data_IF_484169638517
#
_entry.id   IF_484169638517
#
_cell.length_a   1.000
_cell.length_b   1.000
_cell.length_c   1.000
_cell.angle_alpha   90.00
_cell.angle_beta   90.00
_cell.angle_gamma   90.00
#
_symmetry.space_group_name_H-M   'P 1'
#
loop_
_entity.id
_entity.type
_entity.pdbx_description
1 polymer ?
#
# COMPACT_ATOMS: atom_id res chain seq x y z
N UNK A 1 -15.43 48.72 -53.06
CA UNK A 1 -14.79 49.37 -52.15
C UNK A 1 -15.40 48.97 -50.83
N UNK A 2 -16.21 49.14 -50.70
CA UNK A 2 -16.78 48.60 -49.27
C UNK A 2 -17.55 46.67 -49.26
N UNK A 3 -17.15 45.80 -49.96
CA UNK A 3 -17.07 44.50 -50.26
C UNK A 3 -15.98 44.32 -49.69
N UNK A 4 -14.62 44.65 -50.10
CA UNK A 4 -13.30 44.36 -50.08
C UNK A 4 -13.15 44.56 -48.28
N UNK A 5 -13.83 45.52 -47.89
CA UNK A 5 -13.46 46.08 -46.94
C UNK A 5 -14.21 44.56 -45.85
N UNK A 6 -15.56 44.39 -45.87
CA UNK A 6 -16.07 43.01 -45.45
C UNK A 6 -15.20 41.76 -45.16
N UNK A 7 -14.91 41.56 -46.61
CA UNK A 7 -13.75 40.69 -46.28
C UNK A 7 -12.75 40.67 -45.92
N UNK A 8 -12.19 41.67 -45.69
CA UNK A 8 -11.16 42.02 -45.19
C UNK A 8 -11.11 41.65 -43.29
N UNK A 9 -12.58 42.11 -43.14
CA UNK A 9 -12.75 41.96 -41.73
C UNK A 9 -13.32 40.59 -41.40
N UNK A 10 -13.86 40.05 -42.52
CA UNK A 10 -14.22 38.32 -41.85
C UNK A 10 -12.71 37.36 -42.25
N UNK A 11 -11.98 37.85 -42.92
CA UNK A 11 -10.28 36.86 -43.06
C UNK A 11 -9.89 37.32 -41.58
N UNK A 12 -9.99 38.57 -41.00
CA UNK A 12 -9.87 39.13 -40.10
C UNK A 12 -10.23 38.22 -38.87
N UNK A 13 -11.18 38.28 -38.52
CA UNK A 13 -11.69 37.57 -37.40
C UNK A 13 -12.15 36.25 -37.59
N UNK A 14 -11.59 35.39 -38.79
CA UNK A 14 -11.75 33.52 -39.11
C UNK A 14 -10.18 33.06 -38.45
N UNK A 15 -9.28 34.12 -38.85
CA UNK A 15 -7.64 33.93 -38.50
C UNK A 15 -7.46 33.72 -36.57
N UNK A 16 -8.64 35.25 -36.45
CA UNK A 16 -8.08 35.18 -34.73
C UNK A 16 -8.68 33.99 -34.49
N UNK A 17 -10.00 33.52 -35.04
CA UNK A 17 -10.74 32.19 -34.17
C UNK A 17 -9.92 31.52 -34.33
N UNK A 18 -9.09 31.58 -35.42
CA UNK A 18 -8.39 29.83 -35.45
C UNK A 18 -7.23 29.96 -34.90
N UNK A 19 -6.22 30.80 -34.41
CA UNK A 19 -5.12 31.24 -33.42
C UNK A 19 -6.11 30.85 -32.21
N UNK A 20 -7.18 31.45 -31.81
CA UNK A 20 -7.78 31.22 -30.85
C UNK A 20 -8.31 29.80 -30.43
N UNK A 21 -9.11 29.23 -31.21
CA UNK A 21 -8.35 27.57 -30.88
C UNK A 21 -7.32 26.55 -30.94
N UNK A 22 -6.48 27.52 -31.88
CA UNK A 22 -5.60 26.41 -31.70
C UNK A 22 -4.23 26.59 -30.34
N UNK A 23 -4.77 27.75 -29.89
CA UNK A 23 -4.21 27.76 -28.48
C UNK A 23 -5.07 27.06 -27.34
N UNK A 24 -6.11 27.42 -27.70
CA UNK A 24 -7.54 26.02 -26.65
C UNK A 24 -6.87 24.62 -26.82
N UNK A 25 -6.56 24.16 -28.09
CA UNK A 25 -6.32 22.75 -28.62
C UNK A 25 -5.13 22.63 -27.82
N UNK A 26 -4.05 23.48 -28.20
CA UNK A 26 -3.14 23.08 -27.24
C UNK A 26 -2.64 23.36 -25.77
N UNK A 27 -3.57 24.08 -24.85
CA UNK A 27 -3.92 24.06 -23.43
C UNK A 27 -4.53 23.10 -23.20
N UNK A 28 -5.53 22.65 -23.78
CA UNK A 28 -6.60 21.61 -23.07
C UNK A 28 -5.11 20.07 -23.96
N UNK A 29 -4.19 20.14 -24.53
CA UNK A 29 -3.53 18.71 -24.75
C UNK A 29 -2.42 18.92 -23.43
N UNK A 30 -1.62 20.08 -23.29
CA UNK A 30 -1.35 20.33 -22.12
C UNK A 30 -1.24 20.18 -20.82
N UNK A 31 -2.92 20.44 -20.72
CA UNK A 31 -3.18 20.06 -19.43
C UNK A 31 -3.73 18.45 -19.69
N UNK A 32 -4.17 17.60 -20.24
CA UNK A 32 -4.19 16.35 -20.51
C UNK A 32 -2.66 15.82 -20.19
N UNK A 33 -1.39 16.47 -20.33
CA UNK A 33 -0.51 15.74 -19.72
C UNK A 33 0.61 16.34 -18.55
N UNK A 34 -0.09 16.69 -17.87
CA UNK A 34 0.31 17.20 -16.07
C UNK A 34 0.38 15.58 -15.58
N UNK A 35 1.27 15.69 -14.60
CA UNK A 35 1.55 14.31 -13.82
C UNK A 35 -0.03 14.23 -12.71
N UNK A 36 -0.31 12.95 -12.80
CA UNK A 36 -1.19 12.79 -12.08
C UNK A 36 -1.53 13.47 -10.61
N UNK A 37 -2.66 14.14 -10.83
CA UNK A 37 -2.79 15.21 -9.38
C UNK A 37 -2.25 13.93 -8.22
N UNK A 38 -1.30 13.66 -7.40
CA UNK A 38 -1.00 13.01 -6.27
C UNK A 38 -1.68 12.95 -5.18
N UNK A 39 -3.22 13.92 -5.82
CA UNK A 39 -4.62 13.36 -4.26
C UNK A 39 -4.90 12.64 -4.03
N UNK A 40 -4.97 11.05 -5.28
CA UNK A 40 -5.11 10.38 -5.06
C UNK A 40 -4.29 9.20 -3.97
N UNK A 41 -4.65 9.03 -2.77
CA UNK A 41 -3.77 7.90 -2.51
C UNK A 41 -3.83 6.71 -3.08
N UNK A 42 -3.17 6.05 -4.46
CA UNK A 42 -3.00 5.13 -4.24
C UNK A 42 -2.74 4.31 -3.01
N UNK A 43 -3.55 3.04 -2.78
CA UNK A 43 -3.07 2.54 -1.62
C UNK A 43 -1.59 2.04 -1.95
N UNK A 44 -0.40 2.79 -0.91
CA UNK A 44 0.68 3.23 -0.99
C UNK A 44 1.38 1.56 -0.57
N UNK A 45 1.03 0.97 -1.42
CA UNK A 45 1.77 -0.24 -0.95
C UNK A 45 3.29 -0.08 -0.82
N UNK A 46 3.51 -0.34 0.61
CA UNK A 46 4.79 0.03 1.44
C UNK A 46 5.60 -0.99 0.81
N UNK A 47 6.51 -0.50 0.44
CA UNK A 47 7.89 -1.87 -0.39
C UNK A 47 8.25 -2.83 0.98
N UNK A 48 8.39 -2.78 1.81
CA UNK A 48 8.02 -3.68 3.30
C UNK A 48 6.78 -5.08 3.08
N UNK A 49 5.90 -4.48 2.17
CA UNK A 49 5.17 -5.38 2.32
C UNK A 49 5.33 -6.82 1.09
N UNK A 50 6.31 -6.29 0.23
CA UNK A 50 7.10 -7.26 -0.33
C UNK A 50 7.92 -8.28 0.24
N UNK A 51 8.47 -7.66 1.56
CA UNK A 51 9.41 -7.92 1.70
C UNK A 51 9.37 -9.39 2.98
N UNK A 52 8.36 -9.47 3.33
CA UNK A 52 8.04 -10.15 4.47
C UNK A 52 7.57 -11.70 3.71
N UNK A 53 8.01 -12.69 3.78
CA UNK A 53 7.77 -13.90 3.14
C UNK A 53 6.72 -14.85 3.72
N UNK A 54 5.62 -15.26 3.02
CA UNK A 54 4.53 -15.69 3.72
C UNK A 54 4.89 -16.96 4.01
N UNK A 55 4.41 -16.97 5.78
CA UNK A 55 4.08 -18.42 6.31
C UNK A 55 3.45 -19.37 5.72
N UNK A 56 4.49 -20.67 6.27
CA UNK A 56 4.12 -21.52 5.90
C UNK A 56 4.58 -22.87 6.86
N UNK A 57 3.54 -23.52 6.67
CA UNK A 57 2.81 -24.70 8.05
C UNK A 57 3.72 -25.32 8.24
N UNK A 58 4.88 -26.06 7.49
CA UNK A 58 6.31 -26.81 7.72
C UNK A 58 7.40 -26.12 8.72
N UNK A 59 7.20 -24.25 8.96
CA UNK A 59 8.31 -23.60 9.48
C UNK A 59 7.69 -23.27 10.94
N UNK A 60 8.49 -23.82 12.12
CA UNK A 60 8.13 -23.16 13.27
C UNK A 60 7.56 -21.85 13.04
N UNK A 61 6.71 -21.40 13.93
CA UNK A 61 5.46 -20.30 14.02
C UNK A 61 6.13 -19.19 14.62
N UNK A 62 7.05 -19.37 16.16
CA UNK A 62 7.86 -18.49 16.65
C UNK A 62 9.21 -17.97 16.02
N UNK A 63 9.52 -18.79 15.41
CA UNK A 63 11.12 -18.55 14.45
C UNK A 63 10.84 -17.28 13.48
N UNK A 64 9.09 -17.67 12.81
CA UNK A 64 8.62 -16.59 11.67
C UNK A 64 8.57 -15.38 12.43
N UNK A 65 7.30 -15.36 13.60
CA UNK A 65 7.10 -13.85 14.83
C UNK A 65 8.59 -12.95 14.60
N UNK A 66 10.07 -14.19 15.17
CA UNK A 66 10.74 -13.64 15.47
C UNK A 66 11.66 -12.62 14.24
N UNK A 67 11.31 -13.52 12.85
CA UNK A 67 12.39 -13.11 11.81
C UNK A 67 11.14 -11.59 11.36
N UNK A 68 9.66 -11.77 11.67
CA UNK A 68 9.05 -10.78 11.20
C UNK A 68 9.41 -9.32 11.96
N UNK A 69 9.86 -10.08 13.38
CA UNK A 69 9.95 -8.40 13.90
C UNK A 69 11.35 -7.92 13.99
N UNK A 70 12.09 -8.54 13.57
CA UNK A 70 13.85 -8.16 13.22
C UNK A 70 13.23 -7.56 11.48
N UNK A 71 12.46 -7.58 10.59
CA UNK A 71 12.24 -7.30 9.72
C UNK A 71 11.33 -5.83 9.67
N UNK A 72 10.61 -5.85 11.13
CA UNK A 72 9.38 -4.84 11.44
C UNK A 72 10.58 -3.64 11.59
N UNK A 73 11.44 -4.36 12.98
CA UNK A 73 12.61 -3.49 13.01
C UNK A 73 13.39 -2.58 12.24
N UNK A 74 14.10 -3.40 11.52
CA UNK A 74 15.18 -2.72 10.56
C UNK A 74 14.22 -1.86 9.33
N UNK A 75 13.38 -1.88 9.38
CA UNK A 75 11.90 -1.39 8.27
C UNK A 75 11.64 -0.36 8.56
N UNK A 76 11.54 0.21 10.43
CA UNK A 76 11.16 1.09 10.95
C UNK A 76 9.25 1.08 10.66
N UNK A 77 9.03 -0.39 10.86
CA UNK A 77 7.35 -0.47 10.47
C UNK A 77 6.80 -0.27 11.81
N UNK A 78 5.63 0.62 11.66
CA UNK A 78 4.87 0.97 12.94
C UNK A 78 3.61 0.04 12.98
N UNK A 79 3.48 -0.03 14.31
CA UNK A 79 2.61 -1.04 15.44
C UNK A 79 1.16 -1.59 14.73
N UNK A 80 0.96 -0.27 14.57
CA UNK A 80 -0.34 -0.38 13.72
C UNK A 80 -0.59 -0.97 12.12
N UNK A 81 0.66 -1.06 11.30
CA UNK A 81 0.70 -1.80 9.85
C UNK A 81 1.41 -2.95 10.49
N UNK A 82 2.03 -3.57 11.57
CA UNK A 82 2.68 -4.88 11.72
C UNK A 82 1.06 -5.67 11.91
N UNK A 83 0.23 -5.52 12.44
CA UNK A 83 -0.77 -6.47 12.51
C UNK A 83 -1.57 -6.95 10.80
N UNK A 84 -2.17 -5.63 10.37
CA UNK A 84 -2.02 -6.11 8.62
C UNK A 84 -1.25 -6.83 8.09
N UNK A 85 0.29 -6.48 7.67
CA UNK A 85 1.25 -7.02 7.23
C UNK A 85 1.25 -8.89 7.53
N UNK A 86 0.92 -8.89 8.85
CA UNK A 86 1.18 -10.30 9.38
C UNK A 86 0.56 -11.27 8.86
N UNK A 87 -0.97 -10.67 8.84
CA UNK A 87 -2.30 -11.33 8.63
C UNK A 87 -2.57 -11.89 7.24
N UNK A 88 -2.11 -10.52 6.25
CA UNK A 88 -1.59 -11.17 4.79
C UNK A 88 -0.63 -11.67 4.77
N UNK A 89 0.34 -12.57 4.98
CA UNK A 89 1.40 -13.01 5.31
C UNK A 89 1.36 -14.69 5.86
N UNK A 90 -0.05 -14.78 7.01
CA UNK A 90 -0.35 -15.37 7.66
C UNK A 90 -1.28 -16.84 6.78
N UNK A 91 -1.26 -18.06 6.45
CA UNK A 91 -1.91 -18.56 5.99
C UNK A 91 -2.57 -19.96 6.55
N UNK A 92 -3.07 -21.10 6.66
CA UNK A 92 -3.86 -21.95 7.40
C UNK A 92 -4.02 -22.06 8.49
N UNK A 93 -3.57 -22.46 9.70
CA UNK A 93 -4.04 -22.66 10.58
C UNK A 93 -3.51 -21.20 12.00
N UNK A 94 -2.65 -20.68 11.35
CA UNK A 94 -2.41 -19.46 11.61
C UNK A 94 -3.58 -18.11 11.58
N UNK A 95 -3.85 -18.28 10.13
CA UNK A 95 -5.10 -17.21 9.65
C UNK A 95 -6.26 -17.84 10.26
N UNK A 96 -6.76 -19.01 10.86
CA UNK A 96 -7.90 -19.77 11.51
C UNK A 96 -7.77 -18.84 12.63
N UNK A 97 -6.85 -19.19 13.50
CA UNK A 97 -6.41 -18.53 14.58
C UNK A 97 -7.09 -17.11 14.69
N UNK A 98 -6.50 -16.22 13.80
CA UNK A 98 -7.23 -14.93 13.17
C UNK A 98 -8.26 -14.50 13.42
N UNK A 99 -9.15 -15.78 12.57
CA UNK A 99 -10.33 -15.26 12.38
C UNK A 99 -11.25 -16.10 13.37
N UNK A 100 -10.82 -16.37 14.00
CA UNK A 100 -11.31 -16.72 15.56
C UNK A 100 -11.37 -16.00 16.48
N UNK A 101 -10.73 -15.10 16.19
CA UNK A 101 -9.56 -13.73 17.57
C UNK A 101 -10.86 -12.89 17.01
N UNK A 102 -11.18 -12.16 18.19
CA UNK A 102 -12.44 -11.06 18.08
C UNK A 102 -11.25 -10.00 17.86
N UNK A 103 -11.86 -8.56 16.60
CA UNK A 103 -11.27 -7.71 16.01
C UNK A 103 -10.54 -7.11 17.37
N UNK A 104 -10.73 -7.13 18.64
CA UNK A 104 -9.85 -6.08 19.68
C UNK A 104 -8.99 -6.48 20.16
N UNK A 105 -9.03 -7.93 20.03
CA UNK A 105 -7.90 -8.55 20.57
C UNK A 105 -6.73 -8.83 19.30
N UNK A 106 -7.44 -8.97 17.97
CA UNK A 106 -6.76 -9.42 16.57
C UNK A 106 -5.76 -8.04 16.39
N UNK A 107 -6.05 -6.71 16.87
CA UNK A 107 -5.23 -5.85 16.49
C UNK A 107 -4.32 -5.34 17.35
N UNK A 108 -4.48 -6.11 18.43
CA UNK A 108 -3.31 -6.23 19.14
C UNK A 108 -2.29 -7.52 19.00
N UNK A 109 -1.06 -6.79 18.41
CA UNK A 109 0.11 -7.82 17.89
C UNK A 109 0.36 -9.04 18.93
N UNK A 110 0.33 -8.20 20.55
CA UNK A 110 0.89 -8.72 21.28
C UNK A 110 0.38 -10.17 21.67
N UNK A 111 -0.85 -9.46 21.90
CA UNK A 111 -1.86 -10.62 22.17
C UNK A 111 -2.29 -12.31 21.20
N UNK A 112 -2.05 -11.00 19.61
CA UNK A 112 -2.39 -12.22 18.96
C UNK A 112 -1.11 -13.44 18.89
N UNK A 113 0.16 -12.53 18.56
CA UNK A 113 1.39 -13.27 19.10
C UNK A 113 1.09 -14.57 20.11
N UNK A 114 0.60 -14.08 21.23
CA UNK A 114 0.74 -15.50 22.39
C UNK A 114 -0.59 -16.23 22.51
N UNK A 115 -1.65 -15.34 21.69
CA UNK A 115 -2.74 -16.99 21.24
C UNK A 115 -1.95 -17.80 20.25
N UNK A 116 -1.79 -17.15 19.21
CA UNK A 116 -0.94 -18.41 18.25
C UNK A 116 0.39 -19.23 18.58
N UNK A 117 1.03 -18.40 19.51
CA UNK A 117 1.91 -19.53 20.48
C UNK A 117 1.17 -20.62 21.30
N UNK A 118 0.26 -20.02 21.77
CA UNK A 118 -0.69 -21.11 22.37
C UNK A 118 -0.92 -22.32 21.75
N UNK A 119 -1.84 -21.86 20.39
CA UNK A 119 -2.43 -22.60 19.66
C UNK A 119 -1.38 -24.05 18.99
N UNK A 120 -0.24 -23.05 18.49
CA UNK A 120 0.26 -23.76 17.65
C UNK A 120 1.37 -24.65 18.86
N UNK A 121 0.83 -24.95 20.16
CA UNK A 121 1.66 -25.70 20.92
C UNK A 121 3.07 -25.30 21.02
N UNK A 122 3.14 -24.65 20.70
CA UNK A 122 4.69 -24.11 20.88
C UNK A 122 5.19 -23.52 22.65
N UNK A 123 5.60 -24.82 23.07
CA UNK A 123 5.70 -25.14 24.44
C UNK A 123 6.82 -23.29 24.95
N UNK A 124 5.67 -22.77 26.45
CA UNK A 124 7.08 -21.69 26.76
C UNK A 124 8.68 -22.33 26.72
N UNK A 125 8.92 -23.47 26.94
CA UNK A 125 10.45 -24.31 26.71
C UNK A 125 11.16 -24.17 25.34
N UNK A 126 10.46 -24.15 24.55
CA UNK A 126 11.12 -23.83 23.07
C UNK A 126 11.38 -22.40 22.85
N UNK A 127 10.44 -21.82 22.90
CA UNK A 127 10.36 -20.22 23.23
C UNK A 127 11.46 -19.36 24.22
N UNK A 128 11.81 -20.23 24.98
CA UNK A 128 12.84 -19.75 26.24
C UNK A 128 13.89 -20.38 26.13
N UNK A 129 14.13 -20.94 25.29
CA UNK A 129 15.53 -21.42 24.75
C UNK A 129 15.99 -20.47 23.57
N UNK A 130 15.06 -20.30 22.85
CA UNK A 130 15.73 -19.42 21.74
C UNK A 130 15.48 -17.87 21.88
N UNK A 131 15.09 -17.90 22.70
CA UNK A 131 14.95 -16.36 23.36
C UNK A 131 16.38 -15.52 24.47
N UNK A 132 16.44 -16.59 25.35
CA UNK A 132 17.83 -16.38 25.88
C UNK A 132 19.57 -16.13 25.38
N UNK A 133 19.57 -16.19 23.84
CA UNK A 133 20.73 -15.55 23.71
C UNK A 133 20.94 -14.05 22.26
N UNK A 134 19.75 -13.94 22.45
CA UNK A 134 19.47 -12.48 21.59
C UNK A 134 19.73 -11.35 23.18
#
# INVERSE_FOLDING_TARGET
MEENERERKHAEEEKDRERKHALEMEKTRAEQNLPDNTNNPSPTTHKWERLCPPYDESRDIAEYFLTFERLCNLHHIPDDHKMTLLVAKLTGSALDIFNDMPIDEASDYEKFKDLVLKQFQVTPETYRVKFRTL
#
